data_IF_472523211204
#
_entry.id   IF_472523211204
#
_cell.length_a   1.000
_cell.length_b   1.000
_cell.length_c   1.000
_cell.angle_alpha   90.00
_cell.angle_beta   90.00
_cell.angle_gamma   90.00
#
_symmetry.space_group_name_H-M   'P 1'
#
loop_
_entity.id
_entity.type
_entity.pdbx_description
1 polymer ?
#
# COMPACT_ATOMS: atom_id res chain seq x y z
N UNK A 1 14.34 21.57 5.73
CA UNK A 1 12.82 22.06 5.01
C UNK A 1 11.55 21.29 5.90
N UNK A 2 11.06 21.81 6.38
CA UNK A 2 10.04 21.51 7.87
C UNK A 2 8.54 21.40 6.56
N UNK A 3 8.25 20.28 6.74
CA UNK A 3 6.88 20.33 5.74
C UNK A 3 5.74 20.13 7.18
N UNK A 4 4.69 21.11 7.48
CA UNK A 4 4.09 21.37 8.25
C UNK A 4 2.77 20.97 7.39
N UNK A 5 2.00 20.14 8.78
CA UNK A 5 0.91 20.14 9.42
C UNK A 5 -0.46 18.95 8.06
N UNK A 6 -0.58 17.84 8.67
CA UNK A 6 -2.25 17.06 8.00
C UNK A 6 -2.23 15.77 8.20
N UNK A 7 -0.59 15.44 8.98
CA UNK A 7 -0.57 13.78 9.16
C UNK A 7 -0.59 13.51 10.94
N UNK A 8 -0.89 14.30 11.76
CA UNK A 8 -0.77 14.36 12.86
C UNK A 8 -1.68 13.34 13.51
N UNK A 9 -3.65 13.22 13.02
CA UNK A 9 -4.25 12.71 13.69
C UNK A 9 -4.34 11.12 13.34
N UNK A 10 -3.67 10.87 12.48
CA UNK A 10 -3.30 9.04 12.17
C UNK A 10 -2.13 8.53 13.49
N UNK A 11 -1.96 9.55 13.52
CA UNK A 11 -0.58 9.10 15.03
C UNK A 11 -0.60 8.82 16.57
N UNK A 12 -2.04 9.77 16.61
CA UNK A 12 -2.07 9.93 18.16
C UNK A 12 -3.28 8.94 18.51
N UNK A 13 -3.15 8.07 17.94
CA UNK A 13 -4.19 6.85 18.62
C UNK A 13 -3.36 5.48 18.83
N UNK A 14 -1.75 5.42 17.97
CA UNK A 14 -1.25 4.33 18.76
C UNK A 14 -0.40 4.37 19.77
N UNK A 15 -0.29 5.54 20.38
CA UNK A 15 0.52 5.57 21.59
C UNK A 15 0.08 6.06 23.13
N UNK A 16 -1.24 5.60 23.24
CA UNK A 16 -2.02 5.52 24.77
C UNK A 16 -2.99 4.76 24.95
N UNK A 17 -2.65 3.34 24.97
CA UNK A 17 -3.59 2.97 25.97
C UNK A 17 -3.26 1.65 26.67
N UNK A 18 -2.58 1.91 27.68
CA UNK A 18 -2.43 1.28 29.31
C UNK A 18 -2.67 2.24 30.32
N UNK A 19 -3.83 1.88 30.84
CA UNK A 19 -4.20 2.21 32.13
C UNK A 19 -4.42 0.94 32.88
N UNK A 20 -3.58 0.71 34.46
CA UNK A 20 -3.92 -0.46 34.80
C UNK A 20 -5.38 -0.63 35.33
N UNK A 21 -5.97 -2.09 35.19
CA UNK A 21 -6.86 -2.40 36.51
C UNK A 21 -8.19 -3.10 35.49
N UNK A 22 -8.26 -3.41 34.55
CA UNK A 22 -8.88 -4.23 33.63
C UNK A 22 -8.73 -5.25 33.09
N UNK A 23 -9.81 -6.57 33.78
CA UNK A 23 -9.64 -8.10 33.43
C UNK A 23 -8.83 -8.28 32.07
N UNK A 24 -8.14 -9.03 32.15
CA UNK A 24 -7.14 -9.74 31.15
C UNK A 24 -7.84 -10.31 29.89
N UNK A 25 -8.42 -9.38 29.02
CA UNK A 25 -9.04 -8.98 27.61
C UNK A 25 -8.06 -9.97 27.42
N UNK A 26 -8.13 -11.36 26.50
CA UNK A 26 -7.32 -12.11 25.51
C UNK A 26 -6.86 -10.79 24.73
N UNK A 27 -5.31 -10.71 24.20
CA UNK A 27 -4.81 -9.85 23.73
C UNK A 27 -5.37 -9.57 22.19
N UNK A 28 -6.30 -8.84 21.98
CA UNK A 28 -6.72 -8.23 20.41
C UNK A 28 -5.76 -8.34 19.52
N UNK A 29 -5.75 -9.43 19.32
CA UNK A 29 -5.14 -10.26 17.59
C UNK A 29 -4.90 -8.80 17.30
N UNK A 30 -3.35 -8.79 16.65
CA UNK A 30 -2.97 -6.88 16.20
C UNK A 30 -3.21 -7.65 14.62
N UNK A 31 -3.15 -6.71 13.69
CA UNK A 31 -3.15 -6.64 12.33
C UNK A 31 -2.88 -7.84 11.74
N UNK A 32 -1.29 -8.32 12.52
CA UNK A 32 -0.52 -9.02 11.84
C UNK A 32 -1.38 -10.58 12.32
N UNK A 33 -1.57 -10.78 13.34
CA UNK A 33 -2.23 -12.05 14.05
C UNK A 33 -3.37 -12.20 13.17
N UNK A 34 -4.37 -11.37 12.94
CA UNK A 34 -5.59 -11.87 12.06
C UNK A 34 -5.06 -12.16 10.94
N UNK A 35 -4.57 -11.82 10.13
CA UNK A 35 -4.24 -12.15 9.05
C UNK A 35 -3.05 -13.75 8.40
N UNK A 36 -2.37 -13.63 10.00
CA UNK A 36 -1.81 -15.27 9.53
C UNK A 36 -2.87 -16.53 9.89
N UNK A 37 -4.57 -15.95 10.06
CA UNK A 37 -5.10 -17.04 10.29
C UNK A 37 -4.97 -18.40 9.12
N UNK A 38 -5.10 -20.12 10.05
CA UNK A 38 -4.35 -20.66 8.94
C UNK A 38 -5.61 -20.85 7.28
N UNK A 39 -7.14 -20.43 7.54
CA UNK A 39 -8.03 -20.22 6.84
C UNK A 39 -7.69 -19.39 5.21
N UNK A 40 -7.51 -18.31 6.09
CA UNK A 40 -6.55 -17.09 5.08
C UNK A 40 -5.52 -17.35 4.23
N UNK A 41 -4.62 -18.00 4.66
CA UNK A 41 -3.70 -18.26 4.32
C UNK A 41 -3.29 -19.84 2.92
N UNK A 42 -4.48 -20.48 3.88
CA UNK A 42 -4.67 -21.62 2.46
C UNK A 42 -5.49 -21.48 1.46
N UNK A 43 -6.52 -20.45 1.73
CA UNK A 43 -7.71 -19.98 0.33
C UNK A 43 -6.79 -18.85 -0.18
N UNK A 44 -6.18 -17.96 0.40
CA UNK A 44 -5.94 -16.50 -0.25
C UNK A 44 -4.56 -16.50 -0.65
N UNK A 45 -3.72 -16.14 0.55
CA UNK A 45 -2.32 -15.92 0.17
C UNK A 45 -1.50 -17.14 -0.50
N UNK A 46 -1.35 -18.51 -0.22
CA UNK A 46 -0.88 -19.64 -0.47
C UNK A 46 -1.06 -19.64 -2.06
N UNK A 47 -1.82 -19.01 -2.94
CA UNK A 47 -2.63 -19.17 -4.09
C UNK A 47 -2.67 -18.29 -5.06
N UNK A 48 -2.09 -16.61 -4.07
CA UNK A 48 -1.51 -15.29 -5.04
C UNK A 48 -0.43 -15.91 -6.02
N UNK A 49 -0.63 -15.65 -7.75
CA UNK A 49 0.37 -15.69 -8.21
C UNK A 49 0.64 -13.74 -8.23
N UNK A 50 1.92 -13.41 -8.73
CA UNK A 50 2.17 -11.63 -8.77
C UNK A 50 0.61 -10.93 -9.67
N UNK A 51 0.74 -9.71 -8.69
CA UNK A 51 -0.27 -8.73 -9.61
C UNK A 51 0.21 -8.82 -10.56
N UNK A 52 -0.35 -8.98 -12.62
CA UNK A 52 0.35 -8.89 -13.62
C UNK A 52 0.20 -7.18 -13.72
N UNK A 53 1.45 -6.97 -13.39
CA UNK A 53 1.93 -5.61 -13.20
C UNK A 53 2.89 -5.99 -14.32
N UNK A 54 3.00 -4.64 -15.24
CA UNK A 54 3.95 -4.01 -16.29
C UNK A 54 5.50 -3.97 -15.59
N UNK A 55 6.79 -3.98 -16.48
CA UNK A 55 8.34 -4.19 -15.76
C UNK A 55 8.40 -2.93 -14.74
N UNK A 56 7.80 -1.44 -14.91
CA UNK A 56 7.74 -0.49 -14.19
C UNK A 56 6.86 -0.53 -13.26
N UNK A 57 6.21 -1.59 -13.00
CA UNK A 57 4.87 -1.19 -12.04
C UNK A 57 3.76 -1.08 -12.06
N UNK A 58 3.17 -0.40 -13.49
CA UNK A 58 2.24 -0.38 -13.61
C UNK A 58 1.60 -1.72 -14.07
N UNK A 59 -0.39 -1.37 -12.83
CA UNK A 59 -0.96 -2.26 -12.92
C UNK A 59 -2.38 -2.16 -13.68
N UNK A 60 -2.82 -3.35 -14.37
CA UNK A 60 -3.74 -2.91 -15.20
C UNK A 60 -3.97 -1.47 -16.12
N UNK A 61 -5.11 -0.74 -16.33
CA UNK A 61 -5.08 0.04 -16.93
C UNK A 61 -3.97 1.01 -17.02
N UNK A 62 -3.10 1.48 -16.05
CA UNK A 62 -1.90 2.00 -15.97
C UNK A 62 -0.79 1.62 -16.74
N UNK A 63 -0.63 0.05 -17.45
CA UNK A 63 -0.02 -0.24 -18.35
C UNK A 63 -0.06 0.14 -19.51
N UNK A 64 -2.17 0.39 -19.37
CA UNK A 64 -2.02 1.13 -21.18
C UNK A 64 -1.91 2.31 -21.08
N UNK A 65 -1.91 3.07 -19.96
CA UNK A 65 -1.03 4.44 -19.89
C UNK A 65 0.13 4.70 -20.26
N UNK A 66 1.17 3.88 -19.86
CA UNK A 66 2.81 3.94 -20.02
C UNK A 66 2.48 3.79 -21.80
N UNK A 67 2.07 2.96 -21.93
CA UNK A 67 2.13 2.12 -23.19
C UNK A 67 1.57 3.81 -24.31
N UNK A 68 0.74 4.78 -23.76
CA UNK A 68 0.07 5.87 -25.04
C UNK A 68 -1.09 4.94 -25.42
N UNK A 69 -1.46 3.64 -25.08
CA UNK A 69 -3.07 2.92 -25.14
C UNK A 69 -4.29 3.69 -24.43
N UNK A 70 -3.88 4.05 -23.43
CA UNK A 70 -5.03 4.78 -22.76
C UNK A 70 -4.74 6.43 -22.48
N UNK A 71 -5.84 7.07 -22.22
CA UNK A 71 -5.26 8.26 -21.94
C UNK A 71 -5.60 8.54 -20.47
N UNK A 72 -6.11 7.72 -19.69
CA UNK A 72 -6.60 7.58 -18.18
C UNK A 72 -5.35 6.57 -17.49
N UNK A 73 -5.47 7.56 -16.40
CA UNK A 73 -4.65 5.96 -15.42
C UNK A 73 -5.45 6.26 -14.36
N UNK A 74 -5.61 5.48 -13.10
CA UNK A 74 -6.33 5.29 -11.64
C UNK A 74 -5.27 5.06 -10.85
N UNK A 75 -4.79 5.28 -9.99
CA UNK A 75 -3.85 5.33 -8.94
C UNK A 75 -4.52 4.44 -7.92
N UNK A 76 -5.92 3.86 -7.61
CA UNK A 76 -6.37 2.75 -6.96
C UNK A 76 -6.04 1.51 -7.72
N UNK A 77 -5.33 1.05 -9.01
CA UNK A 77 -5.17 -0.09 -9.17
C UNK A 77 -3.57 -0.31 -8.74
N UNK A 78 -2.95 0.31 -8.26
CA UNK A 78 -1.75 0.12 -7.35
C UNK A 78 -1.86 -0.58 -6.09
N UNK A 79 -3.45 -0.39 -5.43
CA UNK A 79 -3.80 -1.34 -4.10
C UNK A 79 -3.19 -2.88 -4.54
N UNK A 80 -3.54 -3.23 -5.09
CA UNK A 80 -3.08 -5.03 -5.43
C UNK A 80 -1.33 -4.77 -4.98
N UNK A 81 -0.94 -4.16 -5.29
CA UNK A 81 0.35 -4.20 -4.63
C UNK A 81 0.75 -4.72 -2.86
N UNK A 82 -0.42 -4.17 -2.36
CA UNK A 82 -0.93 -4.72 -0.91
C UNK A 82 -1.01 -6.26 -1.18
N UNK A 83 -1.45 -6.99 -1.69
CA UNK A 83 -1.68 -7.94 -1.54
C UNK A 83 -0.68 -8.86 -1.66
N UNK A 84 0.02 -8.79 -3.05
CA UNK A 84 1.55 -8.92 -3.25
C UNK A 84 1.99 -8.88 -1.91
N UNK A 85 2.37 -7.72 -1.59
CA UNK A 85 3.14 -8.02 -0.25
C UNK A 85 3.10 -8.29 0.86
N UNK A 86 1.27 -8.31 0.86
CA UNK A 86 0.68 -9.25 2.06
C UNK A 86 1.07 -10.70 1.82
N UNK A 87 0.92 -11.16 0.64
CA UNK A 87 1.15 -12.57 0.74
C UNK A 87 2.50 -12.77 0.67
N UNK A 88 3.64 -12.17 0.11
CA UNK A 88 4.89 -12.09 0.48
C UNK A 88 5.19 -12.33 1.98
N UNK A 89 5.08 -11.74 2.96
CA UNK A 89 4.78 -11.77 4.21
C UNK A 89 4.75 -12.87 4.64
N UNK A 90 3.07 -13.53 4.32
CA UNK A 90 2.73 -14.76 4.79
C UNK A 90 2.97 -15.97 3.88
N UNK A 91 3.40 -15.75 3.37
CA UNK A 91 3.87 -17.04 2.38
C UNK A 91 5.09 -17.39 2.57
N UNK A 92 5.85 -16.37 2.45
CA UNK A 92 7.16 -16.13 2.53
C UNK A 92 7.84 -16.39 1.24
N UNK A 93 7.58 -15.31 0.33
CA UNK A 93 7.68 -15.48 -1.60
C UNK A 93 8.52 -13.72 -1.61
N UNK A 94 10.05 -13.84 -2.04
CA UNK A 94 10.42 -12.88 -1.84
C UNK A 94 9.67 -12.11 -3.56
N UNK A 95 9.51 -13.05 -4.41
CA UNK A 95 9.82 -12.40 -5.76
C UNK A 95 7.95 -11.86 -5.71
N UNK A 96 7.10 -12.26 -4.71
CA UNK A 96 6.05 -11.03 -4.42
C UNK A 96 6.25 -9.60 -3.55
N UNK A 97 7.14 -9.59 -2.87
CA UNK A 97 7.27 -8.69 -2.30
C UNK A 97 7.92 -8.06 -3.29
N UNK A 98 8.75 -8.06 -3.99
CA UNK A 98 9.49 -6.91 -5.12
C UNK A 98 8.72 -6.62 -6.06
N UNK A 99 7.35 -6.92 -6.21
CA UNK A 99 6.16 -7.35 -7.30
C UNK A 99 5.49 -5.80 -6.93
N UNK A 100 5.41 -6.05 -5.36
CA UNK A 100 4.22 -5.06 -4.91
C UNK A 100 5.13 -4.27 -4.55
N UNK A 101 6.54 -4.00 -4.11
CA UNK A 101 7.39 -3.00 -3.86
C UNK A 101 7.25 -2.19 -5.47
N UNK A 102 7.22 -2.68 -6.43
CA UNK A 102 7.13 -1.93 -7.73
C UNK A 102 6.27 -1.25 -8.17
N UNK A 103 5.19 -2.05 -7.96
CA UNK A 103 3.67 -1.82 -8.15
C UNK A 103 3.69 -0.53 -7.29
N UNK A 104 3.93 -0.23 -5.69
CA UNK A 104 4.09 0.88 -5.40
C UNK A 104 4.95 2.33 -5.34
N UNK A 105 5.92 1.40 -5.69
CA UNK A 105 7.04 2.50 -6.44
C UNK A 105 6.53 3.39 -7.48
N UNK A 106 5.46 2.91 -8.76
CA UNK A 106 5.18 3.31 -9.70
C UNK A 106 3.96 4.25 -9.18
N UNK A 107 3.09 3.98 -8.11
CA UNK A 107 2.48 4.93 -7.85
C UNK A 107 2.69 6.19 -7.03
N UNK A 108 3.70 5.75 -5.66
CA UNK A 108 4.35 7.19 -5.81
C UNK A 108 5.10 7.90 -6.61
N UNK A 109 5.95 7.59 -7.65
CA UNK A 109 6.22 7.96 -8.27
C UNK A 109 5.39 9.24 -9.49
N UNK A 110 3.98 8.72 -9.29
CA UNK A 110 3.06 9.67 -9.59
C UNK A 110 2.24 10.82 -8.73
N UNK A 111 2.89 10.69 -7.42
CA UNK A 111 2.41 11.79 -6.84
C UNK A 111 2.60 13.14 -6.67
N UNK A 112 2.17 13.91 -6.95
CA UNK A 112 2.17 15.67 -6.94
C UNK A 112 2.87 15.93 -5.22
N UNK A 113 3.80 17.38 -5.47
CA UNK A 113 4.77 18.01 -4.72
C UNK A 113 3.75 18.52 -3.22
N UNK A 114 2.59 18.30 -3.53
CA UNK A 114 1.70 18.71 -2.26
C UNK A 114 1.03 16.95 -1.63
N UNK A 115 1.76 16.19 -2.31
CA UNK A 115 1.17 14.67 -1.48
C UNK A 115 0.08 14.40 -2.31
N UNK A 116 -0.90 15.12 -3.29
CA UNK A 116 -1.87 14.21 -3.97
C UNK A 116 -1.42 13.88 -5.46
N UNK A 117 -2.89 13.35 -5.87
CA UNK A 117 -2.71 13.05 -7.28
C UNK A 117 -3.64 13.95 -8.11
N UNK A 118 -2.81 14.11 -8.93
CA UNK A 118 -4.16 15.25 -9.65
C UNK A 118 -5.53 14.82 -10.56
N UNK A 119 -6.37 15.03 -10.11
CA UNK A 119 -7.70 14.77 -11.36
C UNK A 119 -7.09 14.86 -12.74
N UNK A 120 -7.86 13.88 -13.51
CA UNK A 120 -7.50 13.87 -15.30
C UNK A 120 -9.32 14.50 -15.23
N UNK A 121 -9.84 15.61 -15.52
CA UNK A 121 -10.40 16.37 -15.51
C UNK A 121 -10.97 16.60 -17.09
N UNK A 122 -10.23 16.38 -18.20
CA UNK A 122 -10.52 16.38 -19.59
C UNK A 122 -8.88 15.56 -20.52
N UNK A 123 -8.77 14.27 -20.17
CA UNK A 123 -7.88 13.30 -20.77
C UNK A 123 -7.29 13.49 -22.19
N UNK A 124 -6.97 14.68 -23.12
CA UNK A 124 -5.94 14.84 -23.95
C UNK A 124 -4.80 15.30 -23.21
N UNK A 125 -3.49 14.70 -24.23
CA UNK A 125 -2.55 14.49 -24.04
C UNK A 125 -2.01 16.08 -24.16
N UNK A 126 -1.05 16.58 -23.27
CA UNK A 126 -0.33 16.09 -21.88
C UNK A 126 -1.28 15.84 -20.71
N UNK A 127 -2.12 15.56 -20.17
CA UNK A 127 -3.07 16.23 -19.19
C UNK A 127 -2.45 15.07 -18.07
N UNK A 128 -1.64 15.07 -17.30
CA UNK A 128 -0.90 14.58 -15.76
C UNK A 128 -1.88 14.30 -14.97
N UNK A 129 -2.62 13.68 -15.28
CA UNK A 129 -3.89 13.12 -13.73
C UNK A 129 -4.57 11.72 -13.58
N UNK A 130 -4.57 11.45 -12.41
CA UNK A 130 -5.68 9.94 -12.53
C UNK A 130 -7.13 10.45 -12.53
N UNK A 131 -7.63 9.55 -12.83
CA UNK A 131 -9.14 9.13 -13.46
C UNK A 131 -9.75 8.98 -11.52
N UNK A 132 -10.70 10.09 -10.99
CA UNK A 132 -11.03 9.84 -9.74
C UNK A 132 -10.73 10.10 -8.47
N UNK A 133 -9.78 10.89 -8.63
CA UNK A 133 -8.52 11.41 -7.84
C UNK A 133 -8.89 10.88 -5.98
N UNK A 134 -10.12 11.44 -5.58
CA UNK A 134 -10.55 11.63 -4.42
C UNK A 134 -10.72 9.76 -4.27
N UNK A 135 -11.80 9.20 -5.33
CA UNK A 135 -11.89 7.80 -4.66
C UNK A 135 -10.51 6.88 -4.74
N UNK A 136 -9.91 7.16 -5.63
CA UNK A 136 -8.68 6.18 -6.50
C UNK A 136 -7.57 6.65 -5.10
N UNK A 137 -7.41 7.52 -4.57
CA UNK A 137 -6.51 7.97 -3.73
C UNK A 137 -6.61 7.15 -2.43
N UNK A 138 -8.04 8.01 -2.05
CA UNK A 138 -8.39 6.82 -1.13
C UNK A 138 -8.16 5.70 -0.74
N UNK A 139 -8.23 4.84 -1.94
CA UNK A 139 -7.86 3.14 -1.78
C UNK A 139 -6.59 2.93 -2.13
N UNK A 140 -5.92 3.70 -2.49
CA UNK A 140 -4.43 3.43 -2.46
C UNK A 140 -3.89 3.67 -1.45
N UNK A 141 -4.02 4.61 -0.69
CA UNK A 141 -3.63 5.18 0.69
C UNK A 141 -3.92 4.00 1.48
N UNK A 142 -5.35 3.42 1.99
CA UNK A 142 -5.54 2.54 2.80
C UNK A 142 -5.01 1.34 2.45
N UNK A 143 -4.73 0.82 1.49
CA UNK A 143 -3.73 -0.71 1.28
C UNK A 143 -2.16 -0.28 1.57
N UNK A 144 -1.89 1.13 0.98
CA UNK A 144 -0.06 1.31 1.76
C UNK A 144 -0.07 0.97 2.93
N UNK A 145 -1.00 2.02 3.80
CA UNK A 145 -1.31 1.98 5.55
C UNK A 145 -1.28 0.85 5.86
N UNK A 146 -2.34 0.08 5.27
CA UNK A 146 -2.74 -1.52 5.82
C UNK A 146 -1.44 -2.36 5.51
N UNK A 147 -0.53 -2.28 4.30
CA UNK A 147 0.44 -3.06 4.45
C UNK A 147 1.71 -2.78 5.10
N UNK A 148 2.08 -1.76 4.98
CA UNK A 148 3.23 -0.80 6.51
C UNK A 148 2.92 -1.40 7.73
N UNK A 149 1.83 -1.50 8.11
CA UNK A 149 1.28 -1.39 9.41
C UNK A 149 1.27 -3.17 9.92
N UNK A 150 1.03 -4.02 8.57
CA UNK A 150 1.36 -5.76 8.19
C UNK A 150 2.96 -5.85 8.60
N UNK A 151 3.98 -5.47 7.51
CA UNK A 151 5.17 -4.90 7.60
C UNK A 151 6.03 -5.01 8.64
N UNK A 152 5.50 -3.87 9.58
CA UNK A 152 5.82 -3.38 10.99
C UNK A 152 5.74 -4.08 12.32
N UNK A 153 4.47 -5.08 11.71
CA UNK A 153 4.26 -6.23 12.89
C UNK A 153 4.58 -7.22 12.33
N UNK A 154 5.15 -7.56 11.29
CA UNK A 154 5.42 -8.67 11.17
C UNK A 154 6.78 -9.33 11.71
N UNK A 155 7.01 -10.48 11.88
CA UNK A 155 8.48 -11.11 13.35
C UNK A 155 9.49 -10.96 11.99
N UNK A 156 9.35 -10.56 10.51
CA UNK A 156 10.25 -10.45 9.79
C UNK A 156 10.59 -9.02 9.33
N UNK A 157 10.44 -7.96 10.68
CA UNK A 157 10.21 -6.82 10.01
C UNK A 157 11.59 -6.01 9.59
N UNK A 158 12.42 -6.87 9.83
CA UNK A 158 14.25 -6.36 9.32
C UNK A 158 14.63 -6.73 7.98
N UNK A 159 13.46 -7.56 7.39
CA UNK A 159 13.73 -7.84 5.62
C UNK A 159 12.99 -6.52 4.99
N UNK A 160 11.88 -6.06 5.88
CA UNK A 160 11.43 -4.89 4.83
C UNK A 160 12.24 -3.74 5.04
N UNK A 161 12.62 -3.67 6.52
CA UNK A 161 13.18 -2.28 6.88
C UNK A 161 13.18 -1.09 6.03
N UNK A 162 14.10 -1.30 5.05
CA UNK A 162 14.69 -0.93 4.06
C UNK A 162 13.68 0.41 3.13
N UNK A 163 12.65 -0.77 2.89
CA UNK A 163 11.61 -0.48 2.16
C UNK A 163 10.41 0.60 2.83
N UNK A 164 10.20 0.14 4.32
CA UNK A 164 9.52 0.29 5.29
C UNK A 164 9.59 1.91 5.14
N UNK A 165 10.79 2.24 5.48
CA UNK A 165 11.75 3.61 5.90
C UNK A 165 12.05 4.45 4.54
N UNK A 166 11.51 4.13 3.33
CA UNK A 166 11.53 4.55 2.28
C UNK A 166 10.47 5.84 2.08
N UNK A 167 9.33 4.60 2.45
CA UNK A 167 7.66 5.17 2.47
C UNK A 167 7.25 6.00 3.57
N UNK A 168 7.64 5.64 4.59
CA UNK A 168 6.94 6.48 5.78
C UNK A 168 8.22 7.85 6.04
N UNK A 169 7.28 8.79 6.20
CA UNK A 169 7.97 9.87 6.65
C UNK A 169 8.52 9.98 7.82
N UNK A 170 9.83 10.45 8.28
CA UNK A 170 10.56 10.79 9.19
C UNK A 170 10.47 12.06 10.07
#
# INVERSE_FOLDING_TARGET
MKLSGYYQVAFYLLLTAQTSGQPVISPVPNTYQLYNDSLLMSVWYNRISPTAAAADGANGINQRWEENTSTVWYIELQRFGCDDVTAAIYANRSNLLSNGENIFNWGFSKQTVDGGFNNCSNCTPPMQGTGDAFHSTSMFVEAVARCLILMRQSPNFITYQSYFDQIVPK
#
